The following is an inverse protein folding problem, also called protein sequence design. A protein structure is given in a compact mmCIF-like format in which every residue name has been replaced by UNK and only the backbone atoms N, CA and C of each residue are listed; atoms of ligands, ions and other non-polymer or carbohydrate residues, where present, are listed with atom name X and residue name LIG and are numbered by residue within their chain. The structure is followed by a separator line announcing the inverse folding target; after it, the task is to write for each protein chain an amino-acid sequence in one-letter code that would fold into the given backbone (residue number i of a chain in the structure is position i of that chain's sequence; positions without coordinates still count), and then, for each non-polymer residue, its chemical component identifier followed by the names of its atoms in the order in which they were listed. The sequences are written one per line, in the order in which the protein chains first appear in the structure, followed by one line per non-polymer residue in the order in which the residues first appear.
data_IF_749204905834
#
_entry.id   IF_749204905834
#
_cell.length_a   1.000
_cell.length_b   1.000
_cell.length_c   1.000
_cell.angle_alpha   90.00
_cell.angle_beta   90.00
_cell.angle_gamma   90.00
#
_symmetry.space_group_name_H-M   'P 1'
#
loop_
_entity.id
_entity.type
_entity.pdbx_description
1 polymer ?
#
# COMPACT_ATOMS: atom_id res chain seq x y z
N UNK A 1 1.63 6.47 12.74
CA UNK A 1 2.43 6.10 11.79
C UNK A 1 2.98 4.74 11.74
N UNK A 2 1.52 4.03 9.93
CA UNK A 2 1.89 2.75 9.93
C UNK A 2 3.30 3.03 8.85
N UNK A 3 3.63 1.87 9.06
CA UNK A 3 4.92 1.18 7.69
C UNK A 3 4.58 0.18 7.18
N UNK A 4 4.66 -0.20 5.64
CA UNK A 4 4.31 -0.96 5.26
C UNK A 4 5.46 -1.58 4.02
N UNK A 5 6.34 -2.11 4.21
CA UNK A 5 7.52 -2.55 3.31
C UNK A 5 6.71 -2.88 1.61
N UNK A 6 7.35 -2.28 0.81
CA UNK A 6 7.46 -2.70 -0.36
C UNK A 6 8.24 -3.68 -1.30
N UNK A 7 7.99 -4.88 -1.75
CA UNK A 7 9.17 -6.40 -2.07
C UNK A 7 8.37 -6.49 -3.74
N UNK A 8 9.21 -6.41 -4.55
CA UNK A 8 9.34 -6.89 -6.01
C UNK A 8 10.00 -8.15 -6.19
N UNK A 9 8.92 -9.03 -6.94
CA UNK A 9 8.96 -10.08 -6.90
C UNK A 9 8.92 -10.30 -8.97
N UNK A 10 9.52 -9.74 -9.30
CA UNK A 10 8.92 -9.92 -10.91
C UNK A 10 10.36 -10.95 -12.06
N UNK A 11 9.54 -11.77 -12.93
CA UNK A 11 9.66 -12.82 -13.55
C UNK A 11 11.69 -12.60 -13.72
N UNK A 12 12.20 -11.16 -14.14
CA UNK A 12 13.23 -10.87 -14.78
C UNK A 12 14.16 -10.54 -13.11
N UNK A 13 13.60 -10.59 -11.92
CA UNK A 13 14.74 -10.66 -10.97
C UNK A 13 15.36 -11.92 -10.34
N UNK A 14 16.36 -12.33 -9.97
CA UNK A 14 16.76 -13.74 -9.35
C UNK A 14 15.88 -13.85 -7.92
N UNK A 15 15.83 -12.49 -7.44
CA UNK A 15 15.81 -13.11 -5.80
C UNK A 15 13.96 -11.88 -5.73
N UNK A 16 13.46 -11.98 -4.85
CA UNK A 16 12.73 -11.00 -3.97
C UNK A 16 13.68 -9.40 -3.24
N UNK A 17 13.45 -8.36 -3.94
CA UNK A 17 14.27 -7.25 -3.83
C UNK A 17 13.17 -6.28 -3.04
N UNK A 18 13.32 -5.37 -2.07
CA UNK A 18 13.07 -4.70 -1.45
C UNK A 18 13.12 -3.14 -2.12
N UNK A 19 12.21 -3.17 -2.81
CA UNK A 19 11.92 -1.70 -3.26
C UNK A 19 11.83 -0.12 -2.88
N UNK A 20 10.97 -0.45 -1.49
CA UNK A 20 10.85 0.91 -0.70
C UNK A 20 9.80 0.26 0.32
N UNK A 21 9.58 1.63 1.21
CA UNK A 21 8.64 1.66 2.36
C UNK A 21 7.34 2.71 2.41
N UNK A 22 6.54 1.82 2.39
CA UNK A 22 5.45 2.91 1.92
C UNK A 22 4.89 3.39 3.28
N UNK A 23 4.94 4.49 4.15
CA UNK A 23 4.43 4.65 5.13
C UNK A 23 3.07 5.49 4.87
N UNK A 24 2.31 5.40 6.16
CA UNK A 24 0.88 5.45 6.35
C UNK A 24 0.54 6.82 7.69
N UNK A 25 -0.17 7.84 7.23
CA UNK A 25 -0.31 8.67 8.19
C UNK A 25 -1.74 9.76 7.86
N UNK A 26 -2.90 8.82 9.21
CA UNK A 26 -3.68 9.79 9.13
C UNK A 26 -3.65 10.75 10.45
N UNK A 27 -3.71 12.09 9.74
CA UNK A 27 -3.49 13.21 10.35
C UNK A 27 -5.31 14.12 10.50
N UNK A 28 -6.41 13.79 11.43
CA UNK A 28 -7.91 14.78 11.33
C UNK A 28 -8.50 14.66 10.30
N UNK A 29 -8.80 12.93 9.70
CA UNK A 29 -9.61 12.77 8.36
C UNK A 29 -8.68 13.13 7.44
N UNK A 30 -7.20 13.25 6.91
CA UNK A 30 -6.53 13.51 5.57
C UNK A 30 -6.25 12.34 6.10
N UNK A 31 -5.97 11.49 4.91
CA UNK A 31 -4.98 10.56 4.97
C UNK A 31 -3.70 10.62 4.28
N UNK A 32 -2.82 10.73 4.63
CA UNK A 32 -1.75 11.24 4.10
C UNK A 32 -0.82 9.53 3.59
N UNK A 33 -0.26 9.46 2.21
CA UNK A 33 1.07 8.48 2.21
C UNK A 33 2.12 9.29 1.35
N UNK A 34 3.39 8.34 1.90
CA UNK A 34 4.23 8.47 1.93
C UNK A 34 5.43 7.39 1.46
N UNK A 35 5.89 7.46 0.57
CA UNK A 35 6.93 6.42 0.03
C UNK A 35 8.36 7.05 0.21
N UNK A 36 9.50 5.75 0.81
CA UNK A 36 10.58 5.61 0.61
C UNK A 36 11.43 4.81 -0.59
N UNK A 37 11.98 5.17 -1.35
CA UNK A 37 12.87 4.50 -2.02
C UNK A 37 14.02 3.59 -1.03
N UNK A 38 14.06 2.34 -1.44
CA UNK A 38 15.41 1.52 -1.28
C UNK A 38 16.78 1.89 -1.76
N UNK A 39 17.81 3.13 -1.13
CA UNK A 39 18.81 2.87 -2.12
C UNK A 39 19.64 2.14 -3.07
N UNK A 40 19.14 0.62 -2.27
CA UNK A 40 19.82 -0.46 -3.15
C UNK A 40 18.93 -0.48 -4.21
N UNK A 41 17.99 -0.29 -4.40
CA UNK A 41 16.46 -0.35 -5.48
C UNK A 41 17.43 0.86 -6.47
N UNK A 42 17.47 1.66 -6.11
CA UNK A 42 17.40 3.17 -6.71
C UNK A 42 18.53 2.65 -7.64
N UNK A 43 20.26 2.56 -7.07
CA UNK A 43 21.47 2.38 -7.47
C UNK A 43 21.31 0.55 -8.35
N UNK A 44 20.19 0.00 -8.36
CA UNK A 44 19.75 -1.52 -9.27
C UNK A 44 19.14 -1.27 -9.98
N UNK A 45 17.60 -0.60 -9.91
CA UNK A 45 16.76 0.18 -10.98
C UNK A 45 16.36 1.25 -10.58
N UNK A 46 17.77 2.06 -11.08
CA UNK A 46 16.86 3.85 -11.12
C UNK A 46 16.34 4.20 -12.52
N UNK A 47 16.15 3.38 -13.37
CA UNK A 47 15.88 3.76 -14.69
C UNK A 47 13.97 3.32 -14.72
N UNK A 48 13.81 2.40 -13.41
CA UNK A 48 12.57 1.56 -13.54
C UNK A 48 11.66 2.51 -13.03
N UNK A 49 10.86 2.97 -13.69
CA UNK A 49 9.25 4.14 -12.93
C UNK A 49 8.37 3.34 -12.11
N UNK A 50 8.04 3.07 -11.24
CA UNK A 50 6.59 2.36 -10.76
C UNK A 50 5.43 2.74 -10.90
N UNK A 51 5.26 4.21 -11.22
CA UNK A 51 4.15 4.87 -11.48
C UNK A 51 4.69 6.31 -11.81
N UNK A 52 3.84 6.97 -12.87
CA UNK A 52 4.01 8.30 -13.18
C UNK A 52 3.90 9.56 -12.39
N UNK A 53 3.71 9.28 -11.02
CA UNK A 53 3.31 9.82 -9.87
C UNK A 53 4.92 9.67 -8.70
N UNK A 54 5.10 8.18 -9.26
CA UNK A 54 6.13 8.63 -8.20
C UNK A 54 7.77 8.74 -8.96
N UNK A 55 8.69 9.50 -8.45
CA UNK A 55 9.66 9.47 -8.84
C UNK A 55 10.92 8.80 -8.32
N UNK A 56 12.03 8.50 -9.02
CA UNK A 56 13.25 7.90 -8.74
C UNK A 56 13.98 8.28 -7.93
N UNK A 57 13.86 8.62 -7.06
CA UNK A 57 15.10 9.70 -6.21
C UNK A 57 15.18 9.36 -4.72
N UNK A 58 16.33 9.54 -3.92
CA UNK A 58 16.55 8.78 -2.70
C UNK A 58 15.62 9.63 -1.93
N UNK A 59 14.73 9.53 -0.85
CA UNK A 59 14.19 10.49 0.28
C UNK A 59 12.63 10.18 0.15
N UNK A 60 12.05 10.62 0.98
CA UNK A 60 10.55 10.86 1.38
C UNK A 60 9.73 11.34 0.46
N UNK A 61 8.88 11.03 -0.28
CA UNK A 61 7.98 11.53 -1.07
C UNK A 61 6.37 11.45 -0.93
N UNK A 62 5.47 12.48 -1.17
CA UNK A 62 4.61 12.58 -0.62
C UNK A 62 3.33 12.39 -1.43
N UNK A 63 2.01 11.84 -1.43
CA UNK A 63 1.46 12.18 -2.32
C UNK A 63 0.85 13.42 -2.65
N UNK A 64 -0.06 13.52 -3.58
CA UNK A 64 -0.43 15.11 -4.02
C UNK A 64 -1.39 15.58 -3.18
N UNK A 65 -1.76 16.89 -2.99
CA UNK A 65 -2.83 17.01 -1.66
C UNK A 65 -4.28 16.60 -2.46
N UNK A 66 -4.50 16.24 -4.10
CA UNK A 66 -5.64 15.87 -4.53
C UNK A 66 -5.71 13.94 -4.80
N UNK A 67 -4.88 13.66 -4.14
CA UNK A 67 -4.57 12.32 -4.75
C UNK A 67 -4.22 11.76 -3.10
N UNK A 68 -5.15 10.99 -2.85
CA UNK A 68 -4.89 9.82 -0.95
C UNK A 68 -4.05 9.37 -1.37
N UNK A 69 -3.90 8.40 -2.37
CA UNK A 69 -2.48 7.06 -2.82
C UNK A 69 -2.02 7.52 -4.11
N UNK A 70 -0.89 6.82 -3.89
CA UNK A 70 -0.04 6.43 -5.20
C UNK A 70 -1.03 5.74 -6.11
N UNK A 71 -0.89 6.23 -7.55
CA UNK A 71 -1.48 5.53 -8.45
C UNK A 71 -1.04 3.88 -8.23
N UNK A 72 -0.21 2.92 -8.25
CA UNK A 72 0.54 2.27 -8.65
C UNK A 72 -0.52 0.96 -7.27
N UNK A 73 -0.44 1.73 -5.96
CA UNK A 73 -0.93 1.50 -5.33
C UNK A 73 -2.26 1.24 -4.82
N UNK A 74 -3.07 2.29 -5.66
CA UNK A 74 -4.23 2.44 -5.49
C UNK A 74 -5.41 1.14 -6.30
N UNK A 75 -4.23 0.27 -7.38
CA UNK A 75 -5.01 -0.90 -7.70
C UNK A 75 -5.19 -2.13 -6.81
N UNK A 76 -4.32 -2.20 -5.58
CA UNK A 76 -4.46 -3.09 -5.12
C UNK A 76 -5.50 -2.58 -3.81
N UNK A 77 -5.74 -1.60 -3.83
CA UNK A 77 -7.32 -1.43 -2.61
C UNK A 77 -8.25 -1.62 -3.12
N UNK A 78 -9.09 -2.66 -2.22
CA UNK A 78 -10.11 -3.18 -3.03
C UNK A 78 -11.42 -2.20 -2.79
N UNK A 79 -12.03 -2.14 -4.13
CA UNK A 79 -12.98 -1.16 -4.29
C UNK A 79 -13.77 -1.79 -3.23
N UNK A 80 -15.26 -0.58 -3.62
CA UNK A 80 -16.44 -1.03 -2.92
C UNK A 80 -16.79 -2.31 -2.88
N UNK A 81 -17.23 -3.16 -3.74
CA UNK A 81 -17.51 -4.61 -4.12
C UNK A 81 -16.58 -5.36 -3.33
N UNK A 82 -15.16 -4.44 -3.09
CA UNK A 82 -14.24 -6.10 -2.73
C UNK A 82 -13.95 -5.49 -1.03
N UNK A 83 -14.23 -4.59 -0.82
CA UNK A 83 -14.49 -4.40 0.67
C UNK A 83 -15.62 -5.26 1.02
N UNK A 84 -16.85 -4.73 0.76
CA UNK A 84 -18.47 -5.66 0.18
C UNK A 84 -18.22 -6.97 0.98
N UNK A 85 -17.43 -7.60 -0.08
CA UNK A 85 -17.31 -9.35 -0.09
C UNK A 85 -16.18 -9.48 1.43
N UNK A 86 -15.09 -8.80 1.71
CA UNK A 86 -14.17 -9.07 2.82
C UNK A 86 -14.94 -8.77 4.66
N UNK A 87 -15.90 -7.92 4.23
CA UNK A 87 -16.86 -7.66 5.52
C UNK A 87 -18.18 -8.83 5.62
N UNK A 88 -18.33 -9.08 4.28
CA UNK A 88 -19.18 -10.57 4.16
C UNK A 88 -18.28 -12.29 4.38
N UNK A 89 -17.12 -11.74 4.46
CA UNK A 89 -16.18 -12.92 4.63
C UNK A 89 -16.00 -13.18 5.76
N UNK A 90 -15.74 -11.74 6.62
CA UNK A 90 -15.21 -11.78 7.93
C UNK A 90 -17.00 -12.20 9.03
N UNK A 91 -17.79 -11.84 8.61
CA UNK A 91 -19.10 -11.72 9.56
C UNK A 91 -19.49 -13.56 9.41
N UNK A 92 -19.05 -14.27 8.36
CA UNK A 92 -19.29 -15.47 8.15
C UNK A 92 -18.76 -16.03 8.94
N UNK A 93 -17.48 -15.83 9.05
CA UNK A 93 -16.18 -16.40 9.76
C UNK A 93 -16.45 -15.88 11.24
N UNK A 94 -16.96 -14.88 11.30
CA UNK A 94 -17.76 -14.82 13.43
C UNK A 94 -18.19 -15.34 13.77
N UNK A 95 -19.44 -15.48 12.85
CA UNK A 95 -20.47 -16.62 13.09
C UNK A 95 -20.58 -17.89 13.16
N UNK A 96 -19.53 -18.29 12.81
CA UNK A 96 -18.78 -19.55 13.00
C UNK A 96 -18.22 -20.01 13.90
N UNK A 97 -17.13 -19.19 14.67
CA UNK A 97 -16.41 -18.80 15.45
C UNK A 97 -17.39 -18.41 16.48
N UNK A 98 -18.26 -18.18 16.82
CA UNK A 98 -19.34 -17.33 17.71
C UNK A 98 -18.82 -15.73 18.59
N UNK A 99 -17.96 -15.52 17.62
CA UNK A 99 -16.95 -14.01 17.89
C UNK A 99 -17.85 -12.71 17.44
N UNK A 100 -17.64 -11.81 18.12
CA UNK A 100 -18.08 -10.62 17.43
C UNK A 100 -16.80 -10.27 16.08
N UNK A 101 -17.54 -10.10 15.08
CA UNK A 101 -17.34 -9.66 13.90
C UNK A 101 -15.75 -8.85 14.06
N UNK A 102 -14.86 -8.84 13.48
CA UNK A 102 -13.74 -7.35 14.15
C UNK A 102 -14.02 -6.95 12.59
N UNK A 103 -14.08 -5.20 12.97
CA UNK A 103 -13.89 -4.21 12.04
C UNK A 103 -12.72 -4.62 11.40
N UNK A 104 -12.59 -4.75 9.94
CA UNK A 104 -11.45 -4.95 9.72
C UNK A 104 -11.09 -3.72 8.82
N UNK A 105 -10.03 -3.19 9.44
CA UNK A 105 -9.26 -1.70 9.29
C UNK A 105 -8.76 -1.92 7.77
N UNK A 106 -9.69 -2.87 7.25
CA UNK A 106 -9.09 -2.49 5.42
C UNK A 106 -10.06 -1.47 5.16
N UNK A 107 -11.06 -0.72 6.24
CA UNK A 107 -12.08 0.19 5.40
C UNK A 107 -11.07 1.46 5.35
N UNK A 108 -9.76 1.83 5.61
CA UNK A 108 -8.91 2.86 5.77
C UNK A 108 -8.01 2.33 5.32
N UNK A 109 -7.31 1.40 4.09
CA UNK A 109 -6.03 1.65 2.95
C UNK A 109 -6.86 2.92 2.04
#
# INVERSE_FOLDING_TARGET
MKTLYVYADFDWLKEIELVGELGYESLRGSDSYCFIFSDEWLKKHGDFFLSDDLNNYPGQQYTQPEKDIFGCFSDALPDRWGRTLLLRREQIAAMEERRPVRDCLLSTF
#
